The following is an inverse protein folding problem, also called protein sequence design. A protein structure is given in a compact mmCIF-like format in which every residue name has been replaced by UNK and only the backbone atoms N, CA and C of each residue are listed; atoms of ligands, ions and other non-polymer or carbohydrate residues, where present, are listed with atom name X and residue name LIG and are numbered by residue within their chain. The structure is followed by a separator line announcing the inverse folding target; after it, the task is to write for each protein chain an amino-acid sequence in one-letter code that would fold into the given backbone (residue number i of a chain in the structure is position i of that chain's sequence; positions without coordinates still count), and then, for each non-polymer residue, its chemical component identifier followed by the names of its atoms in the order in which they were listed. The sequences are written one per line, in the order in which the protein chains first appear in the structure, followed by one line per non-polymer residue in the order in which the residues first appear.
data_IF_357579525094
#
_entry.id   IF_357579525094
#
_cell.length_a   1.000
_cell.length_b   1.000
_cell.length_c   1.000
_cell.angle_alpha   90.00
_cell.angle_beta   90.00
_cell.angle_gamma   90.00
#
_symmetry.space_group_name_H-M   'P 1'
#
loop_
_entity.id
_entity.type
_entity.pdbx_description
1 polymer ?
#
# COMPACT_ATOMS: atom_id res chain seq x y z
N UNK A 1 -19.34 -4.20 13.59
CA UNK A 1 -17.87 -4.11 12.55
C UNK A 1 -17.21 -4.01 13.74
N UNK A 2 -15.63 -4.09 13.17
CA UNK A 2 -14.39 -3.98 14.01
C UNK A 2 -13.92 -2.47 13.89
N UNK A 3 -14.10 -1.66 14.85
CA UNK A 3 -13.85 -0.92 14.87
C UNK A 3 -12.17 0.01 14.92
N UNK A 4 -11.52 -0.26 13.52
CA UNK A 4 -10.36 -0.02 13.44
C UNK A 4 -9.99 1.44 13.13
N UNK A 5 -9.21 2.08 14.00
CA UNK A 5 -8.52 3.55 14.11
C UNK A 5 -7.50 3.92 13.76
N UNK A 6 -6.90 4.65 13.99
CA UNK A 6 -5.31 5.28 13.23
C UNK A 6 -4.18 4.18 14.10
N UNK A 7 -4.40 3.83 15.52
CA UNK A 7 -3.57 2.82 16.17
C UNK A 7 -3.42 1.74 15.84
N UNK A 8 -4.55 0.78 14.85
CA UNK A 8 -4.53 -0.66 14.16
C UNK A 8 -4.06 -0.29 12.78
N UNK A 9 -4.04 1.16 12.21
CA UNK A 9 -3.76 1.11 10.87
C UNK A 9 -2.03 1.47 10.94
N UNK A 10 -1.61 2.01 12.17
CA UNK A 10 -0.18 2.25 12.75
C UNK A 10 0.64 0.76 12.61
N UNK A 11 -0.13 -0.23 13.69
CA UNK A 11 0.63 -1.19 13.64
C UNK A 11 0.74 -1.85 12.57
N UNK A 12 -0.69 -2.42 11.98
CA UNK A 12 -0.50 -3.38 10.40
C UNK A 12 0.46 -2.79 9.99
N UNK A 13 0.45 -1.25 9.62
CA UNK A 13 1.59 -0.88 8.47
C UNK A 13 3.33 -0.94 9.05
N UNK A 14 3.37 -1.35 10.24
CA UNK A 14 4.82 -1.83 10.80
C UNK A 14 5.87 -2.34 9.71
N UNK A 15 5.08 -3.31 9.38
CA UNK A 15 6.18 -4.36 8.14
C UNK A 15 5.52 -4.95 7.27
N UNK A 16 4.57 -3.52 6.27
CA UNK A 16 4.25 -3.32 5.16
C UNK A 16 5.51 -2.72 4.32
N UNK A 17 5.54 -3.31 2.79
CA UNK A 17 6.60 -3.18 2.11
C UNK A 17 5.98 -1.73 1.31
N UNK A 18 6.95 -0.87 0.89
CA UNK A 18 6.43 -0.16 0.09
C UNK A 18 6.48 -0.41 -1.58
N UNK A 19 5.77 0.54 -1.55
CA UNK A 19 5.28 0.58 -3.28
C UNK A 19 6.01 0.67 -3.94
N UNK A 20 6.78 -0.39 -5.08
CA UNK A 20 8.22 -0.45 -5.81
C UNK A 20 9.35 -0.48 -4.94
N UNK A 21 9.29 -1.51 -3.72
CA UNK A 21 10.23 -2.03 -2.69
C UNK A 21 9.78 -3.63 -3.02
N UNK A 22 9.50 -4.58 -3.95
CA UNK A 22 9.46 -5.66 -4.27
C UNK A 22 10.35 -6.29 -2.81
N UNK A 23 9.53 -7.15 -1.40
CA UNK A 23 10.60 -8.12 -0.70
C UNK A 23 11.29 -9.30 -1.43
N UNK A 24 12.18 -9.04 -1.04
CA UNK A 24 12.74 -10.60 -1.03
C UNK A 24 12.53 -12.06 -0.09
N UNK A 25 12.61 -13.02 -0.73
CA UNK A 25 12.74 -14.18 0.17
C UNK A 25 10.83 -15.11 0.44
N UNK A 26 11.34 -15.96 0.87
CA UNK A 26 9.89 -16.80 0.59
C UNK A 26 9.12 -16.83 1.77
N UNK A 27 8.70 -16.15 2.55
CA UNK A 27 7.77 -15.16 4.30
C UNK A 27 7.03 -15.59 3.19
N UNK A 28 5.45 -15.79 3.38
CA UNK A 28 4.32 -15.59 2.95
C UNK A 28 3.82 -14.43 2.40
N UNK A 29 4.49 -13.38 3.45
CA UNK A 29 4.08 -11.89 3.68
C UNK A 29 4.58 -11.21 2.51
N UNK A 30 6.10 -11.73 2.37
CA UNK A 30 6.53 -11.26 1.12
C UNK A 30 5.93 -11.66 -0.32
N UNK A 31 5.80 -13.17 -0.38
CA UNK A 31 5.21 -13.99 -1.47
C UNK A 31 3.95 -12.82 -2.16
N UNK A 32 3.36 -12.89 -1.49
CA UNK A 32 1.93 -12.27 -1.30
C UNK A 32 2.03 -10.51 -1.76
N UNK A 33 2.99 -9.61 -0.87
CA UNK A 33 3.37 -8.13 -0.95
C UNK A 33 3.85 -8.04 -2.65
N UNK A 34 4.71 -9.55 -3.40
CA UNK A 34 5.46 -9.37 -4.63
C UNK A 34 3.92 -9.23 -5.99
N UNK A 35 2.88 -10.66 -5.47
CA UNK A 35 1.83 -10.53 -6.28
C UNK A 35 0.89 -9.48 -6.03
N UNK A 36 0.81 -8.83 -5.26
CA UNK A 36 0.00 -7.78 -5.11
C UNK A 36 0.44 -6.43 -6.04
N UNK A 37 1.75 -6.18 -6.47
CA UNK A 37 2.53 -5.23 -6.77
C UNK A 37 2.62 -5.87 -8.23
N UNK A 38 2.74 -6.72 -8.61
CA UNK A 38 2.83 -7.50 -10.01
C UNK A 38 2.85 -6.63 -11.01
N UNK A 39 1.97 -5.59 -11.43
CA UNK A 39 1.21 -4.81 -12.48
C UNK A 39 2.09 -3.50 -12.11
N UNK A 40 2.87 -3.03 -11.30
CA UNK A 40 4.03 -2.02 -11.03
C UNK A 40 4.97 -2.51 -12.03
N UNK A 41 5.42 -1.72 -13.14
CA UNK A 41 6.69 -2.09 -13.97
C UNK A 41 7.47 -1.14 -12.65
N UNK A 42 8.77 -1.84 -12.89
CA UNK A 42 9.89 -1.74 -12.46
C UNK A 42 10.86 -1.10 -13.15
N UNK A 43 10.87 -1.63 -14.57
CA UNK A 43 12.01 -1.22 -15.54
C UNK A 43 11.49 0.59 -16.01
N UNK A 44 10.45 0.88 -15.58
CA UNK A 44 10.18 2.28 -15.98
C UNK A 44 11.03 2.77 -15.10
N UNK A 45 12.45 3.59 -15.34
CA UNK A 45 12.88 4.04 -13.96
C UNK A 45 11.96 5.53 -13.69
N UNK A 46 11.38 6.41 -14.93
CA UNK A 46 11.08 7.43 -14.17
C UNK A 46 9.83 7.26 -13.36
N UNK A 47 9.11 5.90 -13.64
CA UNK A 47 8.18 5.93 -12.81
C UNK A 47 8.47 5.25 -11.31
N UNK A 48 9.74 4.28 -11.51
CA UNK A 48 10.30 3.89 -10.36
C UNK A 48 10.75 5.39 -9.45
N UNK A 49 11.28 6.00 -9.63
CA UNK A 49 11.77 7.42 -9.09
C UNK A 49 10.74 7.97 -8.77
N UNK A 50 9.73 8.48 -9.77
CA UNK A 50 8.65 8.98 -8.90
C UNK A 50 7.92 8.51 -7.72
N UNK A 51 7.52 7.22 -7.53
CA UNK A 51 7.20 6.20 -6.76
C UNK A 51 7.96 6.64 -5.51
N UNK A 52 9.32 6.49 -5.47
CA UNK A 52 10.54 6.54 -4.27
C UNK A 52 10.04 7.64 -4.07
N UNK A 53 10.16 8.78 -4.74
CA UNK A 53 10.33 10.24 -4.08
C UNK A 53 8.44 10.84 -3.27
N UNK A 54 7.37 10.08 -3.89
CA UNK A 54 6.34 10.30 -3.44
C UNK A 54 5.95 9.63 -2.03
N UNK A 55 6.51 8.35 -1.72
CA UNK A 55 6.62 7.48 -0.46
C UNK A 55 7.29 8.32 0.50
N UNK A 56 8.50 8.80 -0.12
CA UNK A 56 9.09 9.77 1.10
C UNK A 56 8.37 10.84 1.70
N UNK A 57 7.75 11.63 0.44
CA UNK A 57 6.67 12.87 0.50
C UNK A 57 5.49 12.56 1.71
N UNK A 58 4.99 11.37 1.69
CA UNK A 58 4.30 10.56 1.74
C UNK A 58 4.56 10.26 3.39
N UNK A 59 5.56 9.62 3.95
CA UNK A 59 6.08 9.49 5.10
C UNK A 59 6.28 10.57 6.29
N UNK A 60 7.10 11.62 5.16
CA UNK A 60 7.42 12.77 5.97
C UNK A 60 6.01 13.39 6.36
N UNK A 61 4.94 13.15 5.45
CA UNK A 61 3.35 13.84 5.88
C UNK A 61 2.65 13.53 6.92
N UNK A 62 3.04 11.70 6.84
CA UNK A 62 1.72 11.41 7.40
C UNK A 62 2.14 10.16 8.24
N UNK A 63 3.58 10.31 8.78
CA UNK A 63 4.34 9.45 9.86
C UNK A 63 4.35 7.86 9.35
N UNK A 64 3.82 7.56 8.38
CA UNK A 64 3.73 6.01 7.94
C UNK A 64 3.80 5.70 6.68
N UNK A 65 3.84 4.26 6.41
CA UNK A 65 3.90 4.03 4.98
C UNK A 65 2.73 4.00 4.25
N UNK A 66 2.78 4.64 2.70
CA UNK A 66 1.24 4.85 2.27
C UNK A 66 1.30 3.14 1.31
N UNK A 67 -0.19 2.75 2.12
CA UNK A 67 -0.82 1.88 1.74
C UNK A 67 -1.89 1.76 0.64
N UNK A 68 -1.98 1.04 -0.04
CA UNK A 68 -3.03 0.98 -1.28
C UNK A 68 -3.16 -0.76 -1.41
N UNK A 69 -4.50 -0.82 -2.15
CA UNK A 69 -4.83 -2.23 -2.59
C UNK A 69 -4.01 -2.33 -3.76
N UNK A 70 -2.84 -2.91 -3.92
CA UNK A 70 -2.13 -3.15 -5.31
C UNK A 70 -2.33 -3.93 -6.32
N UNK A 71 -3.08 -5.28 -6.02
CA UNK A 71 -3.57 -5.99 -7.20
C UNK A 71 -4.67 -5.48 -7.90
N UNK A 72 -3.76 -5.27 -9.47
CA UNK A 72 -4.52 -4.94 -10.56
C UNK A 72 -4.22 -3.84 -10.38
N UNK A 73 -3.89 -2.46 -9.85
CA UNK A 73 -3.17 -1.62 -10.53
C UNK A 73 -2.12 -1.24 -11.12
N UNK A 74 -2.13 -0.54 -12.03
CA UNK A 74 -0.83 0.02 -12.55
C UNK A 74 -0.07 1.13 -11.67
N UNK A 75 1.40 1.04 -11.75
CA UNK A 75 1.56 2.20 -10.99
C UNK A 75 1.83 3.58 -10.93
N UNK A 76 1.33 3.76 -12.57
CA UNK A 76 0.72 4.98 -12.83
C UNK A 76 -0.44 5.28 -12.03
N UNK A 77 -1.68 4.71 -12.32
CA UNK A 77 -2.30 4.82 -10.87
C UNK A 77 -2.56 4.84 -9.79
N UNK A 78 -1.50 4.13 -9.38
CA UNK A 78 -1.04 3.88 -7.67
C UNK A 78 -0.22 5.26 -7.35
N UNK A 79 0.80 5.84 -8.51
CA UNK A 79 0.76 7.02 -8.34
C UNK A 79 0.11 8.76 -8.06
N UNK A 80 -0.93 8.01 -8.98
CA UNK A 80 -1.78 8.88 -9.46
C UNK A 80 -3.07 9.46 -7.96
N UNK A 81 -2.94 8.05 -7.45
CA UNK A 81 -3.76 7.85 -5.80
C UNK A 81 -2.78 8.50 -4.95
N UNK A 82 -1.59 7.88 -4.74
CA UNK A 82 -0.37 8.84 -3.89
C UNK A 82 -0.72 10.32 -4.21
N UNK A 83 -0.44 10.82 -5.01
CA UNK A 83 -0.44 12.44 -5.25
C UNK A 83 -1.96 13.21 -5.24
N UNK A 84 -2.74 12.60 -5.22
CA UNK A 84 -4.18 12.86 -4.66
C UNK A 84 -4.38 13.05 -3.03
N UNK A 85 -3.51 11.80 -2.49
CA UNK A 85 -3.67 11.38 -1.14
C UNK A 85 -2.79 12.21 -0.48
N UNK A 86 -1.84 12.96 -0.71
CA UNK A 86 -0.92 14.13 -0.17
C UNK A 86 -1.36 14.86 -0.15
N UNK A 87 -2.58 15.56 -1.04
CA UNK A 87 -3.46 16.47 -0.59
C UNK A 87 -4.61 16.51 0.88
N UNK A 88 -4.71 15.48 1.08
CA UNK A 88 -5.79 15.04 2.32
C UNK A 88 -5.28 15.62 3.89
N UNK A 89 -6.29 15.84 4.62
CA UNK A 89 -5.75 16.26 5.85
C UNK A 89 -5.67 14.82 6.62
N UNK A 90 -5.34 14.81 7.74
CA UNK A 90 -4.95 13.54 8.16
C UNK A 90 -6.06 12.67 8.61
N UNK A 91 -7.42 13.36 8.80
CA UNK A 91 -8.32 12.33 9.49
C UNK A 91 -9.21 11.56 7.90
N UNK A 92 -9.24 12.68 6.78
CA UNK A 92 -9.16 11.80 5.53
C UNK A 92 -8.21 10.56 4.95
N UNK A 93 -7.09 11.02 5.39
CA UNK A 93 -6.15 9.78 5.09
C UNK A 93 -6.23 9.08 5.71
N UNK A 94 -6.30 8.89 7.01
CA UNK A 94 -6.28 7.47 7.99
C UNK A 94 -8.06 6.94 7.06
N UNK A 95 -8.87 7.50 6.89
CA UNK A 95 -9.90 6.69 6.83
C UNK A 95 -9.77 6.35 5.32
N UNK A 96 -9.19 7.07 4.09
CA UNK A 96 -9.35 6.34 3.17
C UNK A 96 -7.74 5.20 3.43
N UNK A 97 -7.21 5.36 4.30
CA UNK A 97 -5.95 3.99 4.43
C UNK A 97 -6.58 2.79 5.16
N UNK A 98 -7.60 2.85 6.07
CA UNK A 98 -8.03 1.86 6.82
C UNK A 98 -8.96 1.62 5.64
N UNK A 99 -9.54 2.07 4.81
CA UNK A 99 -10.52 1.24 3.28
C UNK A 99 -9.91 0.27 2.56
N UNK A 100 -8.52 0.85 2.35
CA UNK A 100 -7.72 -0.10 1.76
C UNK A 100 -6.48 -1.31 2.66
N UNK A 101 -6.77 -1.09 3.68
CA UNK A 101 -6.34 -1.86 4.64
C UNK A 101 -7.45 -3.55 4.71
N UNK A 102 -8.98 -2.66 4.60
CA UNK A 102 -10.32 -3.71 4.41
C UNK A 102 -9.90 -4.49 3.66
N UNK A 103 -9.58 -3.79 2.49
CA UNK A 103 -9.83 -4.45 0.82
C UNK A 103 -8.43 -5.39 0.78
N UNK A 104 -7.81 -4.86 1.09
CA UNK A 104 -6.17 -6.02 1.44
C UNK A 104 -6.55 -7.01 2.15
N UNK A 105 -6.55 -7.08 3.22
CA UNK A 105 -6.95 -8.01 4.45
C UNK A 105 -8.10 -8.80 3.80
N UNK A 106 -9.26 -8.71 3.24
CA UNK A 106 -10.43 -9.20 2.45
C UNK A 106 -9.83 -10.42 1.30
N UNK A 107 -9.17 -9.47 0.42
CA UNK A 107 -8.43 -10.63 -0.76
C UNK A 107 -7.42 -11.82 -0.11
N UNK A 108 -6.60 -11.02 1.01
CA UNK A 108 -5.96 -11.99 1.26
C UNK A 108 -6.41 -13.20 2.15
N UNK A 109 -7.66 -13.08 2.98
CA UNK A 109 -8.19 -13.94 3.70
C UNK A 109 -9.11 -14.93 2.26
N UNK A 110 -9.59 -14.34 1.19
CA UNK A 110 -10.19 -15.02 0.29
C UNK A 110 -9.32 -15.79 -0.41
N UNK A 111 -7.93 -15.55 -0.75
CA UNK A 111 -7.25 -16.85 -1.19
C UNK A 111 -6.45 -17.33 -0.15
N UNK A 112 -6.65 -17.23 0.79
CA UNK A 112 -6.13 -18.20 2.21
C UNK A 112 -7.41 -19.59 2.51
N UNK A 113 -8.47 -18.83 2.09
CA UNK A 113 -9.78 -19.84 2.27
C UNK A 113 -10.17 -19.98 1.25
N UNK A 114 -9.72 -21.35 0.40
CA UNK A 114 -10.40 -21.77 -0.80
C UNK A 114 -11.84 -22.32 -0.04
N UNK A 115 -12.20 -22.69 -1.47
CA UNK A 115 -13.92 -23.58 -1.11
C UNK A 115 -13.86 -24.78 -0.82
#
# INVERSE_FOLDING_TARGET
MANWGEDELNAALSAHPRIGEKPTGGQAHAALSRQEQSAVDSENERLAQALREGNARYEARFGRVFLIRAKGRSGEEILQALTRRLQHTADEEVAEALAQLREITMLRLEGAIGE
#
